data_IF_175893103146
#
_entry.id   IF_175893103146
#
_cell.length_a   1.000
_cell.length_b   1.000
_cell.length_c   1.000
_cell.angle_alpha   90.00
_cell.angle_beta   90.00
_cell.angle_gamma   90.00
#
_symmetry.space_group_name_H-M   'P 1'
#
loop_
_entity.id
_entity.type
_entity.pdbx_description
1 polymer ?
#
# COMPACT_ATOMS: atom_id res chain seq x y z
N UNK A 1 -22.60 -3.52 21.05
CA UNK A 1 -23.12 -2.63 19.92
C UNK A 1 -23.27 -1.29 19.78
N UNK A 2 -22.39 -0.79 18.49
CA UNK A 2 -22.41 0.85 18.36
C UNK A 2 -23.97 1.28 18.88
N UNK A 3 -24.53 2.24 19.93
CA UNK A 3 -25.70 2.70 20.36
C UNK A 3 -25.91 3.55 19.38
N UNK A 4 -24.49 4.62 19.19
CA UNK A 4 -24.29 6.00 19.39
C UNK A 4 -24.70 6.02 17.70
N UNK A 5 -24.88 5.46 16.86
CA UNK A 5 -24.78 5.12 15.35
C UNK A 5 -25.91 4.99 14.60
N UNK A 6 -27.03 5.57 13.84
CA UNK A 6 -27.87 5.05 13.49
C UNK A 6 -28.02 3.57 12.25
N UNK A 7 -28.73 3.21 12.26
CA UNK A 7 -28.87 1.82 11.14
C UNK A 7 -28.68 2.07 9.88
N UNK A 8 -28.91 3.69 9.26
CA UNK A 8 -28.32 3.60 8.16
C UNK A 8 -26.44 3.84 7.64
N UNK A 9 -26.39 4.86 8.89
CA UNK A 9 -25.00 4.95 9.12
C UNK A 9 -23.93 3.59 9.24
N UNK A 10 -24.67 2.86 10.07
CA UNK A 10 -24.19 1.28 10.14
C UNK A 10 -23.75 0.94 9.10
N UNK A 11 -25.09 0.10 8.25
CA UNK A 11 -25.20 0.15 7.12
C UNK A 11 -24.35 0.70 5.86
N UNK A 12 -23.98 1.92 5.67
CA UNK A 12 -22.59 2.05 4.93
C UNK A 12 -21.38 2.04 5.48
N UNK A 13 -21.25 2.07 6.41
CA UNK A 13 -20.04 1.73 7.27
C UNK A 13 -19.62 0.49 7.13
N UNK A 14 -20.62 -0.61 6.73
CA UNK A 14 -20.52 -2.04 6.43
C UNK A 14 -20.34 -2.36 5.43
N UNK A 15 -20.95 -1.67 4.42
CA UNK A 15 -21.06 -1.27 3.02
C UNK A 15 -19.29 -0.85 2.52
N UNK A 16 -18.51 0.00 3.33
CA UNK A 16 -17.66 0.52 3.31
C UNK A 16 -16.23 -0.91 3.72
N UNK A 17 -16.43 -1.16 4.60
CA UNK A 17 -15.49 -2.37 5.28
C UNK A 17 -15.33 -3.27 4.52
N UNK A 18 -16.65 -3.56 3.64
CA UNK A 18 -16.67 -4.77 2.87
C UNK A 18 -16.05 -4.64 1.39
N UNK A 19 -15.88 -3.17 1.06
CA UNK A 19 -15.42 -2.55 0.17
C UNK A 19 -13.78 -2.48 0.03
N UNK A 20 -13.14 -2.38 1.32
CA UNK A 20 -12.06 -2.69 1.71
C UNK A 20 -10.39 -3.32 1.11
N UNK A 21 -10.01 -2.92 0.09
CA UNK A 21 -9.32 -3.64 -0.40
C UNK A 21 -8.21 -4.18 0.68
N UNK A 22 -7.43 -5.10 0.28
CA UNK A 22 -6.47 -5.64 0.91
C UNK A 22 -4.97 -5.98 0.30
N UNK A 23 -4.07 -5.03 0.34
CA UNK A 23 -2.78 -5.27 -0.37
C UNK A 23 -1.76 -5.43 0.32
N UNK A 24 -0.83 -6.19 -0.08
CA UNK A 24 -0.04 -6.41 0.75
C UNK A 24 1.38 -5.33 0.04
N UNK A 25 2.60 -5.05 0.80
CA UNK A 25 3.75 -4.40 0.05
C UNK A 25 4.80 -5.03 0.20
N UNK A 26 5.12 -5.06 -1.13
CA UNK A 26 5.26 -4.19 -2.50
C UNK A 26 4.23 -5.39 -3.40
N UNK A 27 3.18 -4.86 -4.02
CA UNK A 27 2.31 -5.09 -4.36
C UNK A 27 2.51 -6.42 -5.59
N UNK A 28 1.82 -7.14 -5.77
CA UNK A 28 2.47 -8.51 -6.60
C UNK A 28 2.93 -8.17 -8.06
N UNK A 29 2.38 -6.86 -8.35
CA UNK A 29 2.79 -6.22 -9.99
C UNK A 29 4.44 -6.07 -9.91
N UNK A 30 4.76 -5.35 -8.97
CA UNK A 30 6.35 -5.76 -8.63
C UNK A 30 6.80 -7.13 -8.53
N UNK A 31 6.25 -7.39 -8.40
CA UNK A 31 6.53 -9.09 -8.14
C UNK A 31 6.66 -9.77 -9.87
N UNK A 32 6.31 -9.30 -10.45
CA UNK A 32 6.40 -9.73 -12.13
C UNK A 32 7.91 -9.02 -12.86
N UNK A 33 8.64 -10.07 -13.78
CA UNK A 33 9.41 -9.75 -14.61
C UNK A 33 8.86 -8.83 -15.06
N UNK A 34 10.29 -7.50 -15.19
CA UNK A 34 9.43 -6.77 -16.34
C UNK A 34 9.21 -5.51 -15.93
N UNK A 35 8.29 -5.77 -15.08
CA UNK A 35 6.99 -4.33 -14.58
C UNK A 35 7.88 -3.51 -13.97
N UNK A 36 8.88 -3.58 -12.91
CA UNK A 36 9.80 -2.56 -12.55
C UNK A 36 10.61 -1.84 -13.32
N UNK A 37 11.00 -2.59 -14.31
CA UNK A 37 11.80 -2.20 -15.28
C UNK A 37 11.34 -1.04 -16.21
N UNK A 38 10.07 -1.07 -16.38
CA UNK A 38 8.92 -0.41 -17.13
C UNK A 38 8.63 0.78 -16.59
N UNK A 39 8.71 0.79 -15.09
CA UNK A 39 8.93 2.22 -14.66
C UNK A 39 9.99 3.76 -14.30
N UNK A 40 10.93 2.16 -14.44
CA UNK A 40 12.66 2.64 -14.48
C UNK A 40 12.68 3.34 -15.87
N UNK A 41 12.21 2.54 -17.25
CA UNK A 41 12.91 2.67 -18.10
C UNK A 41 12.82 4.00 -19.07
N UNK A 42 11.83 5.27 -18.40
CA UNK A 42 12.16 6.44 -18.35
C UNK A 42 13.44 7.33 -17.95
N UNK A 43 13.79 6.94 -16.66
CA UNK A 43 14.83 7.46 -15.89
C UNK A 43 16.22 6.97 -17.20
N UNK A 44 16.96 8.40 -16.48
CA UNK A 44 18.16 8.10 -16.73
C UNK A 44 19.44 7.39 -16.12
N UNK A 45 20.29 6.26 -16.66
CA UNK A 45 21.40 5.76 -16.05
C UNK A 45 22.66 6.64 -15.70
N UNK A 46 22.41 7.51 -16.73
CA UNK A 46 24.11 7.99 -16.03
C UNK A 46 23.70 9.99 -16.89
N UNK A 47 23.82 11.00 -16.00
CA UNK A 47 24.05 12.11 -15.91
C UNK A 47 25.16 13.17 -15.82
N UNK A 48 24.85 14.26 -16.59
CA UNK A 48 26.67 15.25 -16.05
C UNK A 48 26.72 15.90 -14.31
N UNK A 49 25.87 15.57 -13.88
CA UNK A 49 25.33 15.92 -12.15
C UNK A 49 24.46 15.63 -11.94
N UNK A 50 24.32 15.19 -10.30
CA UNK A 50 23.55 14.67 -9.47
C UNK A 50 22.13 15.98 -9.49
N UNK A 51 22.19 17.40 -10.16
CA UNK A 51 21.11 18.30 -10.51
C UNK A 51 20.46 18.05 -11.51
N UNK A 52 21.60 17.59 -12.75
CA UNK A 52 20.93 17.12 -13.77
C UNK A 52 19.90 15.50 -14.02
N UNK A 53 20.62 14.32 -13.18
CA UNK A 53 20.04 13.63 -13.01
C UNK A 53 18.32 13.94 -11.91
N UNK A 54 18.73 14.53 -10.92
CA UNK A 54 17.28 15.05 -10.70
C UNK A 54 16.42 15.79 -11.34
N UNK A 55 16.62 16.69 -12.32
CA UNK A 55 15.78 17.44 -12.85
C UNK A 55 15.35 16.83 -13.75
N UNK A 56 15.88 15.34 -14.96
CA UNK A 56 15.50 14.94 -15.59
C UNK A 56 14.40 13.64 -14.78
N UNK A 57 15.17 12.84 -13.98
CA UNK A 57 14.15 12.18 -13.15
C UNK A 57 12.52 12.76 -12.69
N UNK A 58 12.89 13.74 -12.43
CA UNK A 58 11.67 14.84 -11.89
C UNK A 58 10.59 15.12 -13.32
N UNK A 59 11.21 15.33 -14.34
CA UNK A 59 10.56 15.47 -15.62
C UNK A 59 9.76 13.98 -16.09
N UNK A 60 10.29 13.17 -16.64
CA UNK A 60 9.99 11.80 -16.54
C UNK A 60 8.64 10.95 -15.30
N UNK A 61 9.37 11.01 -14.27
CA UNK A 61 8.47 11.01 -13.19
C UNK A 61 6.25 11.61 -13.18
N UNK A 62 7.10 13.04 -13.81
CA UNK A 62 6.09 13.78 -13.99
C UNK A 62 5.22 13.19 -15.53
N UNK A 63 5.70 12.92 -16.50
CA UNK A 63 4.92 12.42 -17.38
C UNK A 63 4.65 11.13 -17.41
N UNK A 64 5.31 10.13 -16.20
CA UNK A 64 4.72 8.65 -15.87
C UNK A 64 3.28 8.63 -15.10
N UNK A 65 3.62 9.89 -14.21
CA UNK A 65 2.19 10.27 -13.29
C UNK A 65 1.29 10.80 -14.01
N UNK A 66 0.96 10.27 -15.52
CA UNK A 66 -0.71 11.22 -16.43
C UNK A 66 -0.50 9.55 -16.97
N UNK A 67 -0.08 8.47 -16.81
CA UNK A 67 -0.35 7.41 -17.14
C UNK A 67 -1.19 6.53 -16.39
N UNK A 68 -2.24 5.88 -16.59
CA UNK A 68 -2.96 4.80 -16.12
C UNK A 68 -2.54 3.96 -15.72
N UNK A 69 -1.32 3.29 -15.96
CA UNK A 69 -0.89 1.86 -15.75
C UNK A 69 0.03 2.35 -14.28
N UNK A 70 0.31 3.89 -14.35
CA UNK A 70 1.39 4.37 -13.26
C UNK A 70 0.46 4.72 -12.40
N UNK A 71 -0.83 5.07 -12.82
CA UNK A 71 -1.78 5.93 -11.13
C UNK A 71 -2.43 4.35 -10.40
N UNK A 72 -2.44 3.26 -11.13
CA UNK A 72 -3.60 2.06 -10.51
C UNK A 72 -1.82 1.52 -9.84
N UNK A 73 -0.59 1.24 -10.57
CA UNK A 73 0.61 0.64 -9.76
C UNK A 73 0.62 1.84 -8.37
N UNK A 74 0.67 3.51 -8.43
CA UNK A 74 1.25 4.08 -7.47
C UNK A 74 -0.28 4.27 -6.69
N UNK A 75 -1.23 4.25 -6.65
CA UNK A 75 -2.82 4.06 -5.96
C UNK A 75 -2.42 2.76 -4.85
N UNK A 76 -1.67 1.96 -5.41
CA UNK A 76 -1.27 0.25 -4.70
C UNK A 76 -0.37 0.36 -3.84
N UNK A 77 1.49 1.60 -4.66
CA UNK A 77 2.21 1.27 -3.82
C UNK A 77 2.55 2.19 -3.08
N UNK A 78 1.71 3.39 -2.82
CA UNK A 78 2.06 4.97 -1.91
C UNK A 78 3.12 4.88 -1.62
N UNK A 79 3.07 6.52 -2.59
CA UNK A 79 4.31 7.15 -2.21
C UNK A 79 5.88 6.65 -1.01
N UNK A 80 5.01 6.09 -0.05
CA UNK A 80 5.67 5.89 1.23
C UNK A 80 5.46 4.25 1.71
N UNK A 81 6.89 3.68 2.37
CA UNK A 81 6.53 2.60 2.83
C UNK A 81 6.21 2.29 3.76
N UNK A 82 5.06 1.67 4.16
CA UNK A 82 4.47 1.37 5.14
C UNK A 82 4.90 1.03 6.20
N UNK A 83 5.49 1.93 6.78
CA UNK A 83 6.27 0.92 8.12
C UNK A 83 5.73 0.48 9.19
N UNK A 84 4.38 0.09 9.71
CA UNK A 84 3.38 -0.67 10.16
C UNK A 84 2.05 -1.00 9.19
N UNK A 85 1.85 -0.31 8.39
CA UNK A 85 0.25 -1.05 7.90
C UNK A 85 0.30 1.41 7.27
N UNK A 86 -0.49 0.79 6.51
CA UNK A 86 -1.29 2.23 6.44
C UNK A 86 -2.79 1.95 5.37
N UNK A 87 -3.63 3.24 5.67
CA UNK A 87 -5.09 3.22 4.97
C UNK A 87 -5.05 4.02 4.13
N UNK A 88 -5.26 4.20 2.71
CA UNK A 88 -5.82 5.00 2.31
C UNK A 88 -7.07 5.13 1.85
N UNK A 89 -7.89 6.38 2.25
CA UNK A 89 -9.01 6.27 2.04
C UNK A 89 -9.53 6.71 0.62
N UNK A 90 -8.69 7.45 -0.47
CA UNK A 90 -8.99 7.79 -1.70
C UNK A 90 -9.50 5.96 -2.54
N UNK A 91 -8.46 4.81 -2.73
CA UNK A 91 -8.63 3.62 -3.27
C UNK A 91 -9.54 2.94 -1.97
N UNK A 92 -10.01 3.06 -0.66
CA UNK A 92 -10.39 2.64 0.34
C UNK A 92 -9.32 1.00 0.63
N UNK A 93 -8.11 1.13 0.66
CA UNK A 93 -7.16 0.34 0.92
C UNK A 93 -6.07 0.32 2.11
N UNK A 94 -6.54 -1.02 2.68
CA UNK A 94 -5.63 -1.25 3.71
C UNK A 94 -4.39 -1.88 3.06
N UNK A 95 -3.31 -1.13 3.33
CA UNK A 95 -1.79 -1.68 2.78
C UNK A 95 -1.02 -1.91 4.48
N UNK A 96 -0.83 -3.49 3.87
CA UNK A 96 0.49 -3.93 4.79
C UNK A 96 2.00 -4.05 4.26
N UNK A 97 2.67 -3.98 5.03
CA UNK A 97 4.33 -4.28 4.42
C UNK A 97 4.53 -5.59 4.58
N UNK A 98 5.43 -6.58 3.85
CA UNK A 98 5.46 -7.90 4.36
C UNK A 98 6.04 -8.12 5.38
N UNK A 99 7.07 -6.82 5.78
CA UNK A 99 8.04 -6.66 7.05
C UNK A 99 7.21 -7.08 8.06
N UNK A 100 5.76 -6.53 8.12
CA UNK A 100 5.02 -6.86 9.76
C UNK A 100 4.85 -8.37 9.41
N UNK A 101 4.91 -9.07 8.31
CA UNK A 101 4.61 -11.04 8.97
C UNK A 101 5.74 -11.52 9.46
N UNK A 102 6.61 -10.89 10.47
CA UNK A 102 7.68 -11.33 11.02
C UNK A 102 7.44 -11.26 12.98
N UNK A 103 8.04 -11.90 13.51
CA UNK A 103 8.27 -11.67 14.94
C UNK A 103 8.24 -10.35 15.52
N UNK A 104 7.78 -9.82 16.07
CA UNK A 104 6.93 -10.13 17.04
C UNK A 104 5.17 -10.22 16.35
N UNK A 105 4.72 -9.73 15.50
CA UNK A 105 3.67 -9.33 14.58
C UNK A 105 3.34 -10.83 14.31
N UNK A 106 4.36 -11.95 13.57
CA UNK A 106 3.51 -12.79 12.95
C UNK A 106 4.64 -14.18 13.39
N UNK A 107 3.45 -14.98 13.21
CA UNK A 107 4.41 -16.80 13.57
C UNK A 107 3.67 -17.48 12.70
N UNK A 108 4.73 -17.97 11.18
CA UNK A 108 3.13 -19.17 10.63
C UNK A 108 3.47 -20.62 11.57
N UNK A 109 3.61 -20.66 12.64
CA UNK A 109 3.31 -21.66 13.48
C UNK A 109 2.88 -21.50 14.95
N UNK A 110 2.40 -19.89 14.99
CA UNK A 110 2.53 -19.42 16.38
C UNK A 110 0.69 -19.91 16.71
N UNK A 111 0.39 -19.81 18.18
CA UNK A 111 -0.95 -19.73 18.89
C UNK A 111 -1.49 -19.17 18.45
N UNK A 112 -3.10 -19.30 17.81
CA UNK A 112 -3.99 -18.20 17.34
C UNK A 112 -3.82 -16.91 18.53
N UNK A 113 -3.74 -17.00 19.64
CA UNK A 113 -3.90 -15.23 21.05
C UNK A 113 -2.06 -14.94 19.46
N UNK A 114 -1.14 -15.50 19.68
CA UNK A 114 -0.26 -14.82 18.84
C UNK A 114 -0.53 -14.13 17.63
N UNK A 115 -1.16 -15.20 16.69
CA UNK A 115 -1.49 -14.38 15.79
C UNK A 115 -2.43 -13.36 15.61
N UNK A 116 -3.69 -13.02 16.47
CA UNK A 116 -5.16 -12.41 16.53
C UNK A 116 -4.38 -11.07 17.52
N UNK A 117 -3.19 -11.41 18.64
CA UNK A 117 -2.59 -10.20 19.24
C UNK A 117 -1.82 -9.07 18.46
N UNK A 118 -1.10 -10.27 17.51
CA UNK A 118 -0.17 -9.28 16.48
C UNK A 118 -0.73 -9.04 15.36
N UNK A 119 -0.16 -9.70 14.23
CA UNK A 119 -0.56 -9.48 12.59
C UNK A 119 -2.32 -8.75 12.47
N UNK A 120 -3.13 -9.33 13.18
CA UNK A 120 -4.50 -9.22 13.24
C UNK A 120 -4.71 -7.67 13.93
N UNK A 121 -4.37 -7.46 15.16
CA UNK A 121 -4.28 -6.21 15.59
C UNK A 121 -3.76 -5.10 14.72
N UNK A 122 -2.60 -5.20 14.20
CA UNK A 122 -1.89 -4.06 13.50
C UNK A 122 -2.84 -3.93 12.20
N UNK A 123 -3.62 -5.04 11.50
CA UNK A 123 -4.45 -5.12 10.74
C UNK A 123 -5.72 -3.42 10.51
N UNK A 124 -6.33 -4.38 12.22
CA UNK A 124 -7.32 -3.62 12.81
C UNK A 124 -7.14 -2.46 12.79
N UNK A 125 -6.00 -2.00 13.03
CA UNK A 125 -5.59 -0.57 13.52
C UNK A 125 -5.32 0.07 11.91
N UNK A 126 -5.24 -0.73 10.91
CA UNK A 126 -5.44 0.79 9.86
C UNK A 126 -7.00 0.25 9.64
N UNK A 127 -7.86 0.09 9.87
CA UNK A 127 -9.26 -0.19 9.70
C UNK A 127 -10.50 1.19 10.98
N UNK A 128 -9.23 1.22 11.68
CA UNK A 128 -10.41 2.52 12.39
C UNK A 128 -9.92 4.02 11.94
#
# INVERSE_FOLDING_TARGET
>A
MLSWIDDQSKALVADKLMAVKNALWPPRLLLKDGELEKIYDGFPETEPSFAHYWVTTRQEAIAMHRTQEYEEAMLLLGNKFPEYGDYDYVPNAAMMPLGVATSPAYYSGGKKSMLYGGLFFLMAMQLV
#
